data_IF_388395173158
#
_entry.id   IF_388395173158
#
_cell.length_a   1.000
_cell.length_b   1.000
_cell.length_c   1.000
_cell.angle_alpha   90.00
_cell.angle_beta   90.00
_cell.angle_gamma   90.00
#
_symmetry.space_group_name_H-M   'P 1'
#
loop_
_entity.id
_entity.type
_entity.pdbx_description
1 polymer ?
#
# COMPACT_ATOMS: atom_id res chain seq x y z
N UNK A 1 22.38 20.70 -16.91
CA UNK A 1 20.87 20.45 -16.53
C UNK A 1 20.41 18.97 -15.94
N UNK A 2 19.71 19.05 -14.79
CA UNK A 2 19.39 17.64 -14.17
C UNK A 2 18.85 17.40 -14.99
N UNK A 3 18.37 15.96 -15.70
CA UNK A 3 17.44 15.06 -16.10
C UNK A 3 16.68 15.16 -15.32
N UNK A 4 15.46 15.19 -15.59
CA UNK A 4 14.29 14.73 -14.69
C UNK A 4 14.32 13.24 -14.84
N UNK A 5 14.81 12.46 -13.99
CA UNK A 5 14.58 10.99 -13.64
C UNK A 5 13.36 10.23 -12.71
N UNK A 6 12.48 11.15 -13.16
CA UNK A 6 11.14 11.04 -12.55
C UNK A 6 10.61 9.69 -13.16
N UNK A 7 9.24 8.62 -12.44
CA UNK A 7 8.47 8.43 -13.17
C UNK A 7 7.78 9.10 -14.10
N UNK A 8 8.10 9.46 -15.33
CA UNK A 8 7.94 10.04 -16.46
C UNK A 8 7.86 9.40 -17.69
N UNK A 9 6.83 9.79 -18.72
CA UNK A 9 6.30 9.49 -19.86
C UNK A 9 4.83 8.65 -20.16
N UNK A 10 4.86 8.07 -21.49
CA UNK A 10 3.50 7.16 -21.91
C UNK A 10 2.60 6.81 -20.81
N UNK A 11 3.19 6.52 -19.57
CA UNK A 11 2.94 5.61 -19.27
C UNK A 11 2.33 5.99 -17.46
N UNK A 12 2.37 7.16 -17.42
CA UNK A 12 2.07 8.18 -16.57
C UNK A 12 0.82 8.93 -16.69
N UNK A 13 0.99 9.02 -18.44
CA UNK A 13 -0.20 9.87 -19.09
C UNK A 13 -1.18 8.94 -18.67
N UNK A 14 -1.09 7.57 -18.82
CA UNK A 14 -2.77 6.92 -18.62
C UNK A 14 -3.03 6.25 -16.92
N UNK A 15 -2.18 6.83 -16.02
CA UNK A 15 -2.46 6.93 -14.86
C UNK A 15 -4.11 8.09 -14.55
N UNK A 16 -5.00 6.68 -13.78
CA UNK A 16 -5.72 8.03 -13.19
C UNK A 16 -5.28 9.16 -11.99
N UNK A 17 -5.93 10.30 -12.77
CA UNK A 17 -4.91 11.41 -11.79
C UNK A 17 -6.07 11.83 -10.33
N UNK A 18 -6.33 10.19 -9.56
CA UNK A 18 -6.62 10.21 -8.07
C UNK A 18 -5.56 11.27 -7.77
N UNK A 19 -5.93 12.52 -7.03
CA UNK A 19 -5.61 13.58 -6.46
C UNK A 19 -5.96 13.32 -4.42
N UNK A 20 -5.30 12.15 -4.25
CA UNK A 20 -5.36 11.64 -2.64
C UNK A 20 -4.34 12.60 -1.45
N UNK A 21 -4.17 14.00 -2.07
CA UNK A 21 -3.91 14.96 -1.24
C UNK A 21 -5.23 15.65 -0.62
N UNK A 22 -6.27 15.19 -0.67
CA UNK A 22 -7.25 15.75 0.83
C UNK A 22 -7.04 14.84 1.41
N UNK A 23 -7.46 15.60 2.89
CA UNK A 23 -7.47 15.16 4.14
C UNK A 23 -8.52 13.85 4.87
N UNK A 24 -8.01 12.56 4.43
CA UNK A 24 -8.74 11.27 4.66
C UNK A 24 -8.86 11.69 5.70
N UNK A 25 -10.13 10.93 6.17
CA UNK A 25 -10.59 10.59 7.11
C UNK A 25 -9.60 9.09 7.82
N UNK A 26 -9.27 8.91 9.21
CA UNK A 26 -8.81 7.48 9.61
C UNK A 26 -9.80 6.52 9.69
N UNK A 27 -9.31 5.85 8.85
CA UNK A 27 -10.37 4.46 8.96
C UNK A 27 -9.75 3.77 10.50
N UNK A 28 -10.74 2.95 10.98
CA UNK A 28 -10.75 2.22 12.20
C UNK A 28 -11.31 0.31 11.49
N UNK A 29 -10.59 0.06 12.34
CA UNK A 29 -10.87 -1.49 11.69
C UNK A 29 -12.44 -1.56 12.47
N UNK A 30 -12.87 -2.70 11.34
CA UNK A 30 -14.06 -3.06 11.47
C UNK A 30 -14.35 -4.46 12.01
N UNK A 31 -15.71 -5.35 12.19
CA UNK A 31 -15.59 -6.75 12.74
C UNK A 31 -14.88 -7.50 11.74
N UNK A 32 -13.89 -8.25 12.28
CA UNK A 32 -13.30 -9.12 11.59
C UNK A 32 -12.03 -8.82 10.79
N UNK A 33 -11.31 -7.72 10.91
CA UNK A 33 -10.58 -7.06 10.60
C UNK A 33 -9.93 -6.44 11.85
N UNK A 34 -8.30 -6.98 11.93
CA UNK A 34 -7.17 -5.94 12.94
C UNK A 34 -6.19 -5.75 12.35
N UNK A 35 -5.82 -4.73 13.14
CA UNK A 35 -4.58 -4.14 13.06
C UNK A 35 -3.24 -4.92 13.04
N UNK A 36 -2.32 -4.54 12.15
CA UNK A 36 -1.12 -5.23 11.99
C UNK A 36 0.41 -4.22 11.98
N UNK A 37 1.12 -5.25 12.38
CA UNK A 37 2.94 -4.21 11.64
C UNK A 37 3.50 -5.41 10.85
N UNK A 38 3.66 -4.81 9.91
CA UNK A 38 4.58 -5.55 8.52
C UNK A 38 5.94 -5.84 9.25
N UNK A 39 6.31 -7.05 9.06
CA UNK A 39 7.76 -7.44 9.99
C UNK A 39 8.67 -7.34 8.71
N UNK A 40 8.25 -8.36 7.64
CA UNK A 40 9.10 -8.63 6.53
C UNK A 40 8.11 -8.69 5.10
N UNK A 41 9.37 -8.37 4.39
CA UNK A 41 8.20 -8.09 2.60
C UNK A 41 8.81 -9.87 2.06
N UNK A 42 7.75 -10.54 1.30
CA UNK A 42 7.92 -11.73 1.12
C UNK A 42 7.86 -11.31 -0.59
N UNK A 43 7.84 -10.54 -0.89
CA UNK A 43 7.51 -10.62 -2.43
C UNK A 43 6.14 -11.23 -2.93
N UNK A 44 6.19 -11.18 -4.61
CA UNK A 44 5.05 -11.39 -4.95
C UNK A 44 3.71 -10.93 -4.42
N UNK A 45 3.68 -9.51 -4.22
CA UNK A 45 2.77 -8.95 -3.58
C UNK A 45 1.98 -9.87 -1.73
N UNK A 46 2.91 -10.20 -0.97
CA UNK A 46 2.80 -11.11 -0.32
C UNK A 46 3.63 -9.97 0.99
N UNK A 47 3.46 -9.79 2.45
CA UNK A 47 4.20 -9.57 3.52
C UNK A 47 3.92 -10.23 4.60
N UNK A 48 4.61 -10.82 5.53
CA UNK A 48 4.71 -11.32 6.99
C UNK A 48 3.94 -9.96 7.75
N UNK A 49 2.86 -9.99 8.32
CA UNK A 49 2.14 -9.30 9.55
C UNK A 49 2.41 -9.90 11.10
N UNK A 50 2.53 -9.04 12.18
CA UNK A 50 2.22 -9.08 13.19
C UNK A 50 0.90 -8.65 13.63
N UNK A 51 0.14 -9.00 14.02
CA UNK A 51 -1.39 -8.91 13.85
C UNK A 51 -1.69 -8.44 15.60
N UNK A 52 -2.20 -7.46 15.86
CA UNK A 52 -2.16 -7.21 16.86
C UNK A 52 -3.37 -7.99 17.98
N UNK A 53 -3.46 -9.29 17.36
CA UNK A 53 -4.18 -10.23 17.90
C UNK A 53 -3.26 -11.45 18.47
N UNK A 54 -2.05 -11.16 18.64
CA UNK A 54 -0.77 -11.61 19.55
C UNK A 54 -0.31 -12.89 17.64
N UNK A 55 -0.87 -12.83 16.44
CA UNK A 55 -0.57 -13.86 15.60
C UNK A 55 -0.13 -13.07 14.76
N UNK A 56 1.39 -14.20 13.65
CA UNK A 56 2.22 -13.67 13.09
C UNK A 56 1.00 -14.43 11.35
N UNK A 57 0.65 -14.04 10.70
CA UNK A 57 -0.05 -13.86 9.32
C UNK A 57 0.78 -13.47 8.36
N UNK A 58 0.66 -14.14 7.19
CA UNK A 58 0.81 -14.12 6.11
C UNK A 58 0.10 -13.38 5.20
N UNK A 59 0.48 -11.79 4.60
CA UNK A 59 -0.92 -11.39 3.90
C UNK A 59 -0.54 -11.20 3.18
N UNK A 60 -1.57 -10.69 2.25
CA UNK A 60 -2.07 -10.41 0.68
C UNK A 60 -1.72 -9.09 0.00
N UNK A 61 -1.55 -8.30 -0.42
CA UNK A 61 -1.75 -6.93 -0.42
C UNK A 61 -2.52 -6.48 -1.26
N UNK A 62 -3.65 -5.79 -0.94
CA UNK A 62 -4.69 -5.79 -1.56
C UNK A 62 -4.62 -5.12 -3.07
N UNK A 63 -5.12 -5.39 -4.31
CA UNK A 63 -4.88 -5.12 -5.44
C UNK A 63 -5.26 -3.47 -5.91
N UNK A 64 -6.23 -3.07 -5.21
CA UNK A 64 -6.32 -1.36 -4.86
C UNK A 64 -5.43 -0.78 -4.17
N UNK A 65 -4.67 -1.26 -3.53
CA UNK A 65 -3.08 -0.39 -3.41
C UNK A 65 -2.44 -0.68 -3.89
N UNK A 66 -1.51 -1.68 -4.37
CA UNK A 66 -0.76 -2.25 -5.42
C UNK A 66 -0.05 -1.22 -6.64
N UNK A 67 1.09 -0.55 -6.02
CA UNK A 67 1.05 0.84 -6.90
C UNK A 67 0.63 2.04 -7.21
N UNK A 68 -0.21 2.13 -5.59
CA UNK A 68 -0.22 3.37 -5.24
C UNK A 68 -0.12 3.79 -4.06
N UNK A 69 -0.03 2.73 -2.99
CA UNK A 69 0.38 3.14 -1.96
C UNK A 69 1.29 1.86 -0.94
N UNK A 70 2.82 2.79 -1.00
CA UNK A 70 3.82 1.43 -0.60
C UNK A 70 3.77 1.29 0.90
N UNK A 71 3.73 -0.15 1.00
CA UNK A 71 3.86 -0.93 1.88
C UNK A 71 5.20 -1.43 2.76
#
# INVERSE_FOLDING_TARGET
MPKNKGKGGKNRRRGKNENDKEKRELIFKEEGQEYAQVLKMLGNGRLEAFCFDSSRRMAHIRGKLRKKIWI
#
